data_IF_656683438658
#
_entry.id   IF_656683438658
#
_cell.length_a   1.000
_cell.length_b   1.000
_cell.length_c   1.000
_cell.angle_alpha   90.00
_cell.angle_beta   90.00
_cell.angle_gamma   90.00
#
_symmetry.space_group_name_H-M   'P 1'
#
loop_
_entity.id
_entity.type
_entity.pdbx_description
1 polymer ?
#
# COMPACT_ATOMS: atom_id res chain seq x y z
N UNK A 1 -33.31 1.15 -34.62
CA UNK A 1 -32.77 1.88 -33.79
C UNK A 1 -30.82 1.87 -34.50
N UNK A 2 -30.62 2.79 -34.89
CA UNK A 2 -29.07 2.77 -35.35
C UNK A 2 -28.40 2.87 -34.42
N UNK A 3 -26.85 2.27 -34.41
CA UNK A 3 -26.13 2.18 -33.55
C UNK A 3 -25.11 4.03 -33.85
N UNK A 4 -25.06 5.09 -32.85
CA UNK A 4 -24.31 5.77 -32.76
C UNK A 4 -22.68 5.58 -32.68
N UNK A 5 -22.26 6.30 -33.93
CA UNK A 5 -20.37 6.12 -34.25
C UNK A 5 -19.48 6.77 -32.97
N UNK A 6 -18.97 6.06 -32.34
CA UNK A 6 -17.53 6.63 -31.35
C UNK A 6 -17.41 7.81 -31.52
N UNK A 7 -17.11 8.56 -30.84
CA UNK A 7 -16.68 10.26 -31.00
C UNK A 7 -15.45 9.89 -30.75
N UNK A 8 -14.16 9.73 -31.93
CA UNK A 8 -12.89 9.87 -32.06
C UNK A 8 -12.80 11.42 -31.40
N UNK A 9 -12.13 11.40 -30.00
CA UNK A 9 -11.33 12.62 -29.57
C UNK A 9 -9.78 12.27 -29.88
N UNK A 10 -9.51 12.97 -30.97
CA UNK A 10 -8.63 13.28 -31.72
C UNK A 10 -8.19 14.58 -30.83
N UNK A 11 -7.35 14.16 -30.15
CA UNK A 11 -6.55 14.82 -29.27
C UNK A 11 -5.79 15.62 -30.21
N UNK A 12 -5.79 16.90 -30.12
CA UNK A 12 -4.80 18.33 -31.12
C UNK A 12 -3.51 18.02 -31.23
N UNK A 13 -2.48 18.08 -32.17
CA UNK A 13 -1.38 17.75 -32.28
C UNK A 13 -0.75 18.96 -31.46
N UNK A 14 0.03 18.87 -30.62
CA UNK A 14 0.99 20.21 -29.70
C UNK A 14 1.35 20.45 -31.09
N UNK A 15 1.36 21.93 -31.61
CA UNK A 15 2.14 22.75 -32.49
C UNK A 15 3.53 22.53 -31.50
N UNK A 16 4.04 22.20 -31.85
CA UNK A 16 6.16 22.18 -31.52
C UNK A 16 6.42 23.73 -32.20
N UNK A 17 6.34 24.61 -32.18
CA UNK A 17 6.81 25.84 -32.52
C UNK A 17 7.24 26.98 -32.01
N UNK A 18 8.27 26.71 -30.62
CA UNK A 18 9.41 28.12 -31.74
C UNK A 18 9.06 29.31 -30.97
N UNK A 19 9.21 29.37 -29.94
CA UNK A 19 9.94 30.67 -29.35
C UNK A 19 10.79 30.15 -27.98
N UNK A 20 11.87 30.59 -28.16
CA UNK A 20 13.46 30.01 -27.65
C UNK A 20 13.78 31.56 -26.89
N UNK A 21 13.01 31.49 -25.39
CA UNK A 21 13.03 32.13 -24.16
C UNK A 21 13.48 31.09 -23.19
N UNK A 22 14.68 30.67 -22.86
CA UNK A 22 15.11 30.17 -21.61
C UNK A 22 14.57 30.51 -20.26
N UNK A 23 13.64 30.58 -20.22
CA UNK A 23 12.67 30.74 -18.71
C UNK A 23 13.09 29.07 -18.02
N UNK A 24 13.71 29.17 -17.30
CA UNK A 24 14.11 28.15 -16.26
C UNK A 24 12.77 27.88 -15.19
N UNK A 25 12.02 28.27 -15.09
CA UNK A 25 10.90 28.66 -14.35
C UNK A 25 10.02 27.76 -14.97
N UNK A 26 9.50 27.85 -16.16
CA UNK A 26 8.23 27.09 -16.96
C UNK A 26 8.16 25.55 -16.55
N UNK A 27 9.60 24.76 -16.29
CA UNK A 27 9.26 23.88 -16.36
C UNK A 27 8.96 23.59 -14.95
N UNK A 28 8.51 23.60 -13.79
CA UNK A 28 8.11 23.40 -12.53
C UNK A 28 6.52 22.76 -12.61
N UNK A 29 5.77 24.46 -13.02
CA UNK A 29 4.22 24.58 -12.88
C UNK A 29 3.68 23.57 -14.37
N UNK A 30 4.47 23.13 -15.10
CA UNK A 30 4.13 22.49 -16.41
C UNK A 30 3.87 20.44 -15.64
N UNK A 31 5.26 20.70 -14.87
CA UNK A 31 5.25 19.00 -13.82
C UNK A 31 4.10 19.10 -12.92
N UNK A 32 4.00 20.23 -12.20
CA UNK A 32 2.83 20.19 -11.11
C UNK A 32 1.23 20.05 -11.88
N UNK A 33 0.89 20.76 -12.70
CA UNK A 33 0.20 20.74 -13.65
C UNK A 33 -0.52 19.11 -14.02
N UNK A 34 0.13 18.71 -14.67
CA UNK A 34 0.45 17.21 -15.16
C UNK A 34 0.43 16.37 -14.50
N UNK A 35 0.93 16.37 -13.16
CA UNK A 35 0.53 15.73 -11.67
C UNK A 35 -0.55 15.61 -11.33
N UNK A 36 -1.14 17.03 -10.93
CA UNK A 36 -2.51 17.49 -10.87
C UNK A 36 -4.06 16.49 -12.07
N UNK A 37 -3.80 16.81 -12.89
CA UNK A 37 -4.67 16.17 -14.05
C UNK A 37 -4.83 14.75 -14.00
N UNK A 38 -3.59 14.01 -13.58
CA UNK A 38 -3.41 12.64 -13.54
C UNK A 38 -3.69 11.88 -12.36
N UNK A 39 -3.90 13.07 -11.06
CA UNK A 39 -4.26 12.58 -9.99
C UNK A 39 -5.78 12.61 -9.78
N UNK A 40 -6.22 13.83 -10.82
CA UNK A 40 -7.81 13.60 -11.07
C UNK A 40 -8.55 12.40 -11.72
N UNK A 41 -7.66 12.65 -12.71
CA UNK A 41 -7.91 11.34 -13.51
C UNK A 41 -7.99 9.76 -12.84
N UNK A 42 -7.40 9.68 -11.91
CA UNK A 42 -7.08 8.53 -11.02
C UNK A 42 -8.11 8.90 -9.69
N UNK A 43 -8.54 9.66 -9.68
CA UNK A 43 -9.21 9.94 -8.64
C UNK A 43 -11.44 9.48 -8.82
N UNK A 44 -11.52 9.89 -10.23
CA UNK A 44 -12.19 10.06 -11.00
C UNK A 44 -12.89 8.37 -11.43
N UNK A 45 -11.36 7.33 -11.67
CA UNK A 45 -11.18 6.13 -11.72
C UNK A 45 -11.45 5.72 -10.65
N UNK A 46 -11.32 5.60 -9.63
CA UNK A 46 -11.58 5.11 -8.15
C UNK A 46 -13.08 5.39 -7.68
N UNK A 47 -13.54 6.30 -7.73
CA UNK A 47 -14.86 6.31 -8.18
C UNK A 47 -15.77 5.79 -8.85
N UNK A 48 -15.49 5.51 -10.18
CA UNK A 48 -16.47 4.96 -10.94
C UNK A 48 -16.20 3.29 -10.51
N UNK A 49 -14.58 2.72 -10.32
CA UNK A 49 -14.96 0.99 -9.77
C UNK A 49 -15.90 1.00 -8.51
N UNK A 50 -15.18 2.11 -7.47
CA UNK A 50 -16.51 1.97 -6.28
C UNK A 50 -18.02 1.77 -6.50
N UNK A 51 -18.61 2.56 -7.55
CA UNK A 51 -19.87 2.99 -8.47
C UNK A 51 -20.11 1.66 -8.93
N UNK A 52 -19.26 1.02 -9.73
CA UNK A 52 -19.18 -0.37 -10.55
C UNK A 52 -19.85 -1.39 -9.52
N UNK A 53 -19.06 -1.57 -8.75
CA UNK A 53 -19.00 -2.38 -7.31
C UNK A 53 -20.00 -2.53 -6.66
N UNK A 54 -20.55 -1.26 -5.90
CA UNK A 54 -21.64 -0.90 -5.37
C UNK A 54 -22.90 -1.51 -6.38
N UNK A 55 -23.00 -0.96 -7.40
CA UNK A 55 -24.46 -1.77 -8.52
C UNK A 55 -24.19 -3.11 -9.16
N UNK A 56 -23.16 -4.05 -8.75
CA UNK A 56 -22.88 -5.18 -8.61
C UNK A 56 -23.83 -6.08 -7.26
N UNK A 57 -23.21 -5.19 -6.57
CA UNK A 57 -23.91 -5.55 -5.15
C UNK A 57 -25.17 -5.85 -5.21
N UNK A 58 -25.64 -4.31 -5.54
CA UNK A 58 -27.09 -4.14 -5.56
C UNK A 58 -28.22 -4.98 -6.27
N UNK A 59 -27.61 -5.68 -7.92
CA UNK A 59 -28.07 -6.29 -8.39
C UNK A 59 -27.84 -7.60 -7.76
N UNK A 60 -27.17 -8.19 -6.72
CA UNK A 60 -26.84 -9.43 -6.32
C UNK A 60 -28.10 -9.52 -5.18
N UNK A 61 -28.06 -8.42 -4.29
CA UNK A 61 -29.42 -8.08 -3.38
C UNK A 61 -30.41 -8.96 -3.66
N UNK A 62 -30.67 -7.39 -4.90
CA UNK A 62 -31.92 -7.88 -5.45
C UNK A 62 -32.56 -9.06 -5.98
N UNK A 63 -31.25 -9.95 -6.67
CA UNK A 63 -31.57 -11.44 -7.04
C UNK A 63 -31.61 -11.97 -6.22
N UNK A 64 -31.09 -11.88 -5.10
CA UNK A 64 -30.81 -12.75 -3.53
C UNK A 64 -32.31 -12.75 -3.27
N UNK A 65 -33.25 -11.53 -3.08
CA UNK A 65 -34.57 -11.00 -2.69
C UNK A 65 -35.41 -11.91 -3.31
N UNK A 66 -35.70 -11.87 -4.78
CA UNK A 66 -36.44 -12.36 -5.47
C UNK A 66 -36.51 -14.23 -5.41
N UNK A 67 -35.05 -14.41 -4.92
CA UNK A 67 -35.25 -16.23 -4.90
C UNK A 67 -35.92 -16.60 -3.33
N UNK A 68 -35.33 -15.54 -2.57
CA UNK A 68 -36.61 -16.04 -1.06
C UNK A 68 -37.90 -15.94 -1.31
N UNK A 69 -38.04 -14.51 -2.07
CA UNK A 69 -39.70 -14.63 -2.18
C UNK A 69 -40.41 -16.00 -3.06
N UNK A 70 -39.57 -16.25 -4.25
CA UNK A 70 -39.93 -17.46 -4.93
C UNK A 70 -39.94 -18.82 -4.16
N UNK A 71 -38.84 -18.77 -2.78
CA UNK A 71 -39.18 -19.88 -2.03
C UNK A 71 -40.22 -19.92 -1.02
N UNK A 72 -40.48 -19.21 -0.97
CA UNK A 72 -42.07 -19.12 0.39
C UNK A 72 -42.97 -17.85 -0.48
N UNK A 73 -43.83 -18.42 -1.36
CA UNK A 73 -44.76 -17.89 -1.93
C UNK A 73 -46.47 -17.75 -0.95
N UNK A 74 -45.86 -18.55 -0.55
CA UNK A 74 -47.22 -18.51 1.04
C UNK A 74 -46.85 -17.94 2.39
N UNK A 75 -46.14 -16.92 2.82
CA UNK A 75 -46.03 -16.28 4.14
C UNK A 75 -46.28 -15.02 4.35
N UNK A 76 -46.64 -14.12 2.84
CA UNK A 76 -47.23 -12.50 3.11
C UNK A 76 -48.52 -12.44 2.77
N UNK A 77 -49.27 -12.57 3.85
CA UNK A 77 -49.89 -12.02 4.18
C UNK A 77 -51.58 -11.26 5.51
N UNK A 78 -50.80 -11.61 6.59
CA UNK A 78 -51.47 -11.98 7.68
C UNK A 78 -50.40 -11.17 9.25
N UNK A 79 -49.60 -10.29 8.72
CA UNK A 79 -49.44 -9.33 9.62
C UNK A 79 -49.66 -7.55 9.52
N UNK A 80 -50.73 -7.02 9.43
CA UNK A 80 -51.34 -5.68 9.99
C UNK A 80 -50.78 -5.50 10.64
N UNK A 81 -49.16 -4.71 11.39
CA UNK A 81 -48.81 -4.19 12.39
C UNK A 81 -49.75 -2.99 12.80
N UNK A 82 -50.69 -2.53 13.50
CA UNK A 82 -51.18 -1.37 13.37
C UNK A 82 -50.09 -0.57 14.80
N UNK A 83 -49.64 0.35 13.88
CA UNK A 83 -49.16 1.73 14.77
C UNK A 83 -49.68 2.34 16.50
N UNK A 84 -49.61 1.70 17.34
CA UNK A 84 -49.55 2.04 18.24
C UNK A 84 -48.75 2.42 19.71
N UNK A 85 -48.54 2.98 20.35
CA UNK A 85 -47.66 3.31 21.91
C UNK A 85 -46.52 2.54 22.23
N UNK A 86 -45.62 3.69 21.64
CA UNK A 86 -45.10 4.33 22.79
C UNK A 86 -44.59 3.66 24.05
N UNK A 87 -43.27 3.82 24.36
CA UNK A 87 -42.83 3.96 25.93
C UNK A 87 -42.68 2.71 26.63
N UNK A 88 -41.16 2.58 27.17
CA UNK A 88 -40.98 1.97 27.69
C UNK A 88 -39.56 0.74 27.46
N UNK A 89 -38.17 1.69 27.57
CA UNK A 89 -37.57 1.61 29.08
C UNK A 89 -37.09 -0.23 29.39
N UNK A 90 -35.83 -0.28 29.15
CA UNK A 90 -34.89 -1.36 29.71
C UNK A 90 -35.81 -3.01 30.48
N UNK A 91 -35.75 -3.88 29.36
CA UNK A 91 -35.50 -4.98 30.15
C UNK A 91 -34.94 -6.07 29.03
N UNK A 92 -33.69 -6.59 29.41
CA UNK A 92 -32.62 -7.92 29.35
C UNK A 92 -33.64 -9.08 28.45
N UNK A 93 -32.95 -8.91 27.47
CA UNK A 93 -32.90 -10.13 26.66
C UNK A 93 -32.24 -11.29 26.78
N UNK A 94 -32.83 -12.51 27.44
CA UNK A 94 -32.00 -14.06 27.46
C UNK A 94 -31.55 -14.30 25.93
N UNK A 95 -30.23 -14.86 25.92
CA UNK A 95 -29.92 -16.14 25.69
C UNK A 95 -30.96 -16.64 24.49
N UNK A 96 -30.75 -17.02 23.49
CA UNK A 96 -31.59 -17.46 22.18
C UNK A 96 -30.22 -17.80 21.35
N UNK A 97 -29.84 -19.15 21.94
CA UNK A 97 -28.86 -20.08 21.17
C UNK A 97 -30.14 -21.24 20.37
N UNK A 98 -30.60 -20.50 19.17
CA UNK A 98 -30.92 -21.80 18.06
C UNK A 98 -30.04 -21.47 16.62
N UNK A 99 -29.67 -23.07 16.82
CA UNK A 99 -29.47 -23.75 15.37
C UNK A 99 -29.51 -22.57 14.07
N UNK A 100 -28.05 -22.74 14.10
CA UNK A 100 -27.43 -22.19 12.65
C UNK A 100 -27.99 -23.69 11.37
N UNK A 101 -28.73 -23.33 10.24
CA UNK A 101 -28.76 -24.84 9.45
C UNK A 101 -27.49 -25.07 8.56
N UNK A 102 -26.15 -25.52 8.62
CA UNK A 102 -25.57 -25.97 8.25
C UNK A 102 -25.86 -26.01 6.44
N UNK A 103 -25.91 -25.14 5.33
CA UNK A 103 -26.20 -25.11 4.01
C UNK A 103 -24.35 -25.23 3.77
N UNK A 104 -24.40 -26.62 3.75
CA UNK A 104 -23.05 -27.66 2.51
C UNK A 104 -23.70 -27.11 1.08
N UNK A 105 -23.10 -25.86 0.45
CA UNK A 105 -22.72 -25.70 -0.97
C UNK A 105 -22.43 -23.93 -1.24
N UNK A 106 -21.11 -23.80 -1.45
CA UNK A 106 -20.55 -23.07 -2.64
C UNK A 106 -19.18 -23.45 -2.65
N UNK A 107 -18.37 -24.34 -2.48
CA UNK A 107 -17.37 -25.07 -3.35
C UNK A 107 -17.32 -24.82 -4.90
N UNK A 108 -17.30 -23.17 -5.14
CA UNK A 108 -16.61 -23.33 -6.75
C UNK A 108 -16.44 -21.85 -7.03
N UNK A 109 -16.20 -21.09 -6.50
CA UNK A 109 -15.78 -19.45 -6.51
C UNK A 109 -14.64 -19.14 -5.87
N UNK A 110 -13.79 -19.66 -4.96
CA UNK A 110 -12.62 -19.29 -4.28
C UNK A 110 -11.31 -19.36 -4.97
N UNK A 111 -11.52 -20.22 -5.99
CA UNK A 111 -10.46 -21.02 -6.85
C UNK A 111 -9.37 -20.04 -7.57
N UNK A 112 -9.80 -18.77 -8.17
CA UNK A 112 -9.41 -18.00 -8.93
C UNK A 112 -8.40 -16.97 -8.28
N UNK A 113 -8.48 -16.28 -6.73
CA UNK A 113 -8.28 -15.10 -5.75
C UNK A 113 -7.16 -15.62 -4.86
N UNK A 114 -6.75 -16.82 -4.81
CA UNK A 114 -6.00 -17.70 -4.09
C UNK A 114 -4.49 -17.53 -4.49
N UNK A 115 -3.96 -17.34 -5.63
CA UNK A 115 -3.22 -17.37 -6.31
C UNK A 115 -1.85 -16.33 -5.97
N UNK A 116 -2.21 -15.26 -6.20
CA UNK A 116 -1.60 -13.82 -6.30
C UNK A 116 -1.81 -12.93 -5.05
N UNK A 117 -2.31 -13.00 -4.32
CA UNK A 117 -2.12 -12.45 -2.65
C UNK A 117 -1.63 -13.00 -1.30
N UNK A 118 -0.81 -14.27 -1.72
CA UNK A 118 -0.10 -14.96 -0.88
C UNK A 118 1.36 -14.53 -0.68
N UNK A 119 1.37 -13.73 -1.80
CA UNK A 119 3.02 -12.87 -1.86
C UNK A 119 3.59 -11.94 -0.97
N UNK A 120 2.23 -11.17 -0.56
CA UNK A 120 3.24 -9.75 0.56
C UNK A 120 2.23 -9.84 2.02
N UNK A 121 1.98 -11.39 2.41
CA UNK A 121 1.45 -11.35 3.42
C UNK A 121 2.79 -10.28 4.59
N UNK A 122 2.58 -9.14 5.02
CA UNK A 122 3.59 -8.42 5.83
C UNK A 122 4.03 -9.23 7.42
N UNK A 123 4.00 -10.11 7.08
CA UNK A 123 4.42 -11.21 8.78
C UNK A 123 5.67 -10.77 8.74
N UNK A 124 6.70 -10.81 8.72
CA UNK A 124 8.07 -10.22 8.80
C UNK A 124 7.98 -9.19 9.28
N UNK A 125 6.78 -8.01 8.84
CA UNK A 125 6.58 -6.90 9.91
C UNK A 125 6.41 -7.30 11.41
N UNK A 126 5.66 -7.59 11.24
CA UNK A 126 5.26 -8.30 12.67
C UNK A 126 5.69 -9.43 13.65
N UNK A 127 6.88 -9.80 13.14
CA UNK A 127 7.57 -11.03 13.49
C UNK A 127 8.17 -10.45 14.72
N UNK A 128 8.18 -10.93 16.14
CA UNK A 128 8.33 -10.37 17.41
C UNK A 128 10.10 -10.37 17.42
N UNK A 129 11.36 -9.24 17.66
CA UNK A 129 12.09 -9.19 17.78
C UNK A 129 13.06 -9.84 18.15
N UNK A 130 12.65 -10.79 19.02
CA UNK A 130 13.06 -11.97 19.91
C UNK A 130 13.17 -13.32 18.69
N UNK A 131 12.65 -13.42 17.70
CA UNK A 131 13.34 -14.30 16.55
C UNK A 131 13.99 -14.08 16.05
N UNK A 132 14.94 -13.55 15.63
CA UNK A 132 16.09 -12.92 14.85
C UNK A 132 16.96 -13.90 14.32
N UNK A 133 16.50 -15.23 14.70
CA UNK A 133 17.42 -16.00 14.53
C UNK A 133 17.39 -16.94 12.90
N UNK A 134 15.99 -16.58 12.38
CA UNK A 134 15.82 -16.83 11.34
C UNK A 134 15.34 -15.82 9.98
N UNK A 135 15.76 -14.98 10.99
CA UNK A 135 16.05 -13.62 9.04
C UNK A 135 17.32 -14.38 8.38
N UNK A 136 16.87 -14.74 6.90
CA UNK A 136 17.87 -15.14 5.98
C UNK A 136 19.42 -14.42 6.66
N UNK A 137 20.18 -14.46 7.23
CA UNK A 137 21.42 -14.18 7.82
C UNK A 137 21.64 -12.97 6.39
N UNK A 138 21.97 -11.36 6.78
CA UNK A 138 21.63 -10.58 6.03
C UNK A 138 23.64 -10.99 6.00
N UNK A 139 24.02 -11.59 4.84
CA UNK A 139 25.44 -11.98 4.78
C UNK A 139 25.64 -10.79 4.01
N UNK A 140 26.36 -9.63 5.08
CA UNK A 140 26.39 -8.15 4.74
C UNK A 140 27.16 -8.27 3.39
N UNK A 141 26.97 -7.67 2.71
CA UNK A 141 28.09 -7.70 1.52
C UNK A 141 29.23 -7.48 2.03
N UNK A 142 29.89 -7.95 1.33
CA UNK A 142 31.51 -8.07 1.78
C UNK A 142 32.14 -6.66 1.45
N UNK A 143 31.65 -5.82 0.73
CA UNK A 143 32.30 -4.36 0.80
C UNK A 143 31.09 -3.31 1.90
N UNK A 144 29.80 -3.77 2.78
CA UNK A 144 29.69 -3.59 3.76
C UNK A 144 30.72 -3.58 5.05
N UNK A 145 31.02 -4.73 5.27
CA UNK A 145 31.40 -5.34 6.05
C UNK A 145 33.16 -4.49 5.76
N UNK A 146 33.58 -4.17 4.71
CA UNK A 146 35.05 -3.91 4.65
C UNK A 146 34.45 -2.17 4.96
N UNK A 147 33.93 -1.80 4.67
CA UNK A 147 33.14 -0.08 4.85
C UNK A 147 33.20 0.70 5.97
N UNK A 148 32.28 -0.70 6.94
CA UNK A 148 33.13 -0.47 8.13
C UNK A 148 34.03 -0.19 9.13
N UNK A 149 35.00 -1.56 9.10
CA UNK A 149 36.31 -1.52 9.15
C UNK A 149 36.89 -0.47 8.49
N UNK A 150 36.92 -0.01 7.57
CA UNK A 150 37.44 0.90 7.23
C UNK A 150 37.05 2.68 7.87
N UNK A 151 36.06 2.24 8.34
CA UNK A 151 35.47 3.47 9.01
C UNK A 151 35.35 3.73 10.60
N UNK A 152 35.82 2.58 11.15
CA UNK A 152 36.02 2.56 12.48
C UNK A 152 37.71 2.76 12.50
N UNK A 153 38.69 2.67 11.34
CA UNK A 153 40.13 3.57 11.17
C UNK A 153 40.06 4.39 11.19
N UNK A 154 39.54 5.53 10.44
CA UNK A 154 39.21 6.56 10.32
C UNK A 154 38.50 7.76 11.10
N UNK A 155 39.37 8.80 12.12
CA UNK A 155 39.27 9.62 13.61
C UNK A 155 38.18 10.34 12.53
N UNK A 156 38.30 10.84 11.53
CA UNK A 156 37.45 11.87 10.47
C UNK A 156 35.55 11.25 10.47
N UNK A 157 35.56 10.13 10.77
CA UNK A 157 34.05 9.57 10.55
C UNK A 157 33.20 9.99 10.91
N UNK A 158 33.00 11.19 11.89
CA UNK A 158 31.79 11.85 12.12
C UNK A 158 31.75 12.29 11.14
N UNK A 159 32.01 12.81 10.17
CA UNK A 159 32.06 13.94 8.86
C UNK A 159 31.20 13.34 8.03
N UNK A 160 31.54 11.93 7.44
CA UNK A 160 31.12 11.06 6.45
C UNK A 160 30.06 10.33 6.54
N UNK A 161 29.73 10.25 8.29
CA UNK A 161 28.21 9.40 8.88
C UNK A 161 27.59 10.37 9.50
N UNK A 162 26.30 11.34 8.92
CA UNK A 162 25.97 11.78 9.84
C UNK A 162 25.17 11.63 10.31
N UNK A 163 25.01 12.17 12.07
CA UNK A 163 24.12 11.16 12.53
C UNK A 163 22.14 11.16 11.90
N UNK A 164 21.55 11.82 11.32
CA UNK A 164 20.52 11.85 10.65
C UNK A 164 21.10 11.98 9.44
N UNK A 165 21.15 10.69 8.71
CA UNK A 165 21.21 10.30 7.21
C UNK A 165 19.81 11.35 6.28
N UNK A 166 20.40 12.07 4.92
CA UNK A 166 18.95 12.27 4.20
C UNK A 166 18.28 11.15 3.54
N UNK A 167 17.10 11.12 3.63
CA UNK A 167 16.04 9.77 3.11
C UNK A 167 16.77 9.59 1.73
N UNK A 168 16.93 10.49 0.70
CA UNK A 168 17.70 10.83 -0.74
C UNK A 168 18.87 9.21 -0.38
N UNK A 169 19.58 9.81 0.01
CA UNK A 169 20.98 9.01 0.54
C UNK A 169 20.58 7.40 0.82
N UNK A 170 19.53 7.20 1.25
CA UNK A 170 19.35 5.56 1.96
C UNK A 170 18.52 5.21 1.15
N UNK A 171 18.05 6.04 -0.01
CA UNK A 171 17.28 5.71 -1.53
C UNK A 171 18.07 5.52 -2.47
N UNK A 172 18.99 6.30 -2.81
CA UNK A 172 19.52 6.00 -4.19
C UNK A 172 20.75 5.94 -4.42
N UNK A 173 21.53 6.45 -3.04
CA UNK A 173 23.24 6.04 -2.94
C UNK A 173 23.89 7.17 -3.86
N UNK A 174 24.68 8.03 -3.36
CA UNK A 174 25.22 9.12 -4.40
C UNK A 174 25.70 10.42 -3.26
N UNK A 175 25.52 10.24 -1.90
CA UNK A 175 26.28 11.65 -1.23
C UNK A 175 27.37 11.13 -0.81
N UNK A 176 27.76 12.16 0.14
CA UNK A 176 28.89 12.43 0.23
C UNK A 176 28.81 11.17 1.57
N UNK A 177 27.89 10.69 2.30
CA UNK A 177 27.75 9.46 3.22
C UNK A 177 28.00 8.16 2.79
N UNK A 178 29.65 8.29 3.37
CA UNK A 178 30.12 6.80 2.63
C UNK A 178 29.24 5.24 3.17
N UNK A 179 28.68 5.64 4.51
CA UNK A 179 27.87 4.66 5.32
C UNK A 179 26.57 4.42 4.62
N UNK A 180 25.85 5.52 3.90
CA UNK A 180 24.76 5.46 3.43
C UNK A 180 25.02 4.66 2.08
N UNK A 181 25.97 4.88 1.39
CA UNK A 181 26.20 4.25 0.12
C UNK A 181 26.65 2.56 0.19
N UNK A 182 27.53 2.36 1.02
CA UNK A 182 27.52 0.86 1.79
C UNK A 182 26.55 -0.05 1.59
N UNK A 183 25.40 0.89 2.70
CA UNK A 183 24.51 0.06 3.06
C UNK A 183 23.28 0.30 1.83
N UNK A 184 23.23 0.96 0.86
CA UNK A 184 22.31 1.16 0.07
C UNK A 184 22.99 0.02 -1.05
N UNK A 185 23.96 -0.54 -1.36
CA UNK A 185 24.97 -0.80 -2.07
C UNK A 185 24.86 -2.52 -1.64
N UNK A 186 24.73 -2.49 -0.34
CA UNK A 186 24.59 -3.92 0.00
C UNK A 186 23.07 -4.46 0.25
N UNK A 187 22.09 -3.61 0.00
CA UNK A 187 20.70 -3.84 -0.30
C UNK A 187 20.37 -4.02 -1.38
N UNK A 188 21.35 -3.88 -2.45
CA UNK A 188 21.09 -3.61 -4.49
C UNK A 188 20.60 -4.71 -4.61
N UNK A 189 20.97 -5.98 -4.30
CA UNK A 189 20.81 -7.27 -4.60
C UNK A 189 19.68 -7.88 -4.34
N UNK A 190 19.20 -7.28 -3.16
CA UNK A 190 17.66 -7.96 -2.56
C UNK A 190 16.34 -7.20 -3.31
N UNK A 191 15.33 -8.41 -3.17
CA UNK A 191 14.47 -8.06 -4.13
C UNK A 191 13.34 -7.57 -3.36
N UNK A 192 13.49 -6.23 -2.75
CA UNK A 192 12.76 -5.39 -1.81
C UNK A 192 11.97 -4.50 -3.07
N UNK A 193 10.93 -4.20 -2.40
CA UNK A 193 10.27 -2.76 -3.01
C UNK A 193 10.92 -0.92 -2.39
N UNK A 194 10.69 -0.61 -3.34
CA UNK A 194 11.20 0.92 -2.56
C UNK A 194 10.84 1.06 -1.37
N UNK A 195 10.10 1.50 -0.54
CA UNK A 195 9.73 1.46 0.72
C UNK A 195 10.24 0.78 1.81
N UNK A 196 10.21 -0.69 1.14
CA UNK A 196 10.88 -1.49 2.08
C UNK A 196 12.21 -1.38 1.94
N UNK A 197 12.96 -1.33 0.84
CA UNK A 197 14.68 -1.21 1.19
C UNK A 197 15.05 0.22 1.54
N UNK A 198 14.27 1.13 1.92
CA UNK A 198 14.67 2.38 2.33
C UNK A 198 14.44 2.07 3.81
N UNK A 199 13.41 1.54 4.16
CA UNK A 199 13.10 0.97 5.74
C UNK A 199 14.51 0.23 6.18
N UNK A 200 14.82 -0.81 5.49
CA UNK A 200 15.72 -1.72 5.99
C UNK A 200 16.71 -1.10 6.09
N UNK A 201 17.45 -0.26 4.82
CA UNK A 201 18.57 0.74 4.75
C UNK A 201 18.80 1.52 5.94
N UNK A 202 17.40 2.13 6.37
CA UNK A 202 17.55 3.03 7.47
C UNK A 202 17.96 2.20 8.81
N UNK A 203 17.23 1.00 9.10
CA UNK A 203 17.77 0.28 10.20
C UNK A 203 18.92 -0.18 10.20
N UNK A 204 19.20 -0.64 9.17
CA UNK A 204 21.29 -0.72 8.95
C UNK A 204 22.04 0.45 9.25
N UNK A 205 21.96 1.30 8.98
CA UNK A 205 22.30 1.97 9.41
C UNK A 205 22.59 2.86 10.32
N UNK A 206 21.26 2.94 11.18
CA UNK A 206 21.20 2.90 12.64
C UNK A 206 21.95 2.32 13.39
N UNK A 207 21.88 1.03 13.31
CA UNK A 207 22.35 0.08 13.85
C UNK A 207 24.40 0.03 13.87
N UNK A 208 24.71 -0.07 12.37
CA UNK A 208 26.22 0.15 12.38
C UNK A 208 26.48 2.07 13.05
N UNK A 209 25.81 2.71 12.56
CA UNK A 209 26.44 4.12 13.68
C UNK A 209 26.44 3.81 15.26
N UNK A 210 25.47 3.48 16.06
CA UNK A 210 25.57 3.17 17.23
C UNK A 210 26.40 2.55 17.74
N UNK A 211 27.35 0.83 17.21
CA UNK A 211 28.65 0.20 17.26
C UNK A 211 29.69 1.13 17.08
N UNK A 212 29.92 2.31 16.39
CA UNK A 212 30.65 3.28 16.51
C UNK A 212 31.01 3.86 17.51
N UNK A 213 32.25 3.73 18.35
CA UNK A 213 32.29 4.27 19.60
C UNK A 213 32.59 6.17 19.35
N UNK A 214 31.49 6.75 19.97
CA UNK A 214 31.72 7.83 19.83
C UNK A 214 32.94 7.77 20.77
N UNK A 215 33.75 8.73 20.66
CA UNK A 215 35.18 9.52 21.37
C UNK A 215 34.52 10.51 22.42
N UNK A 216 34.05 9.98 23.57
CA UNK A 216 33.64 10.81 24.29
C UNK A 216 34.84 11.65 24.55
N UNK A 217 34.44 12.93 24.54
CA UNK A 217 35.27 14.02 24.82
C UNK A 217 35.93 13.75 26.13
N UNK A 218 36.86 13.23 26.88
CA UNK A 218 37.21 13.46 28.15
C UNK A 218 38.41 14.63 28.16
#
# INVERSE_FOLDING_TARGET
MSPSAPVNNAFPPCSVHAYAETSADCGAHCIIARKRDRDKINQRNKHRREQEYVFHLETKVHRLENLLQQQNPGNGTNHETPVEAEQAADTILPNVLEAVPSVAETSSLQQISSSTAKRLSVEWLRMPLSDMSTIPSFEASSQLVKTLLQLQKDPDSPTYCPADPKPIDLLYAGSSNILANAVVAGASDLPLLPPERFASSWMVYKFCRVKSPHPSHS
#
